data_IF_847501921045
#
_entry.id   IF_847501921045
#
_cell.length_a   1.000
_cell.length_b   1.000
_cell.length_c   1.000
_cell.angle_alpha   90.00
_cell.angle_beta   90.00
_cell.angle_gamma   90.00
#
_symmetry.space_group_name_H-M   'P 1'
#
loop_
_entity.id
_entity.type
_entity.pdbx_description
1 polymer ?
#
# COMPACT_ATOMS: atom_id res chain seq x y z
N UNK A 1 5.38 -18.62 37.53
CA UNK A 1 5.88 -19.51 36.35
C UNK A 1 5.08 -20.41 35.82
N UNK A 2 4.17 -20.31 34.91
CA UNK A 2 3.09 -21.68 34.55
C UNK A 2 3.58 -22.10 33.24
N UNK A 3 4.29 -23.56 33.95
CA UNK A 3 4.55 -24.63 32.53
C UNK A 3 3.50 -25.00 32.26
N UNK A 4 3.84 -24.24 30.34
CA UNK A 4 2.41 -24.85 29.56
C UNK A 4 2.94 -26.55 29.21
N UNK A 5 1.94 -27.56 30.00
CA UNK A 5 2.19 -28.73 29.92
C UNK A 5 1.13 -28.85 28.51
N UNK A 6 2.05 -29.59 27.41
CA UNK A 6 1.49 -29.93 26.24
C UNK A 6 0.00 -31.10 26.79
N UNK A 7 -0.77 -30.57 26.05
CA UNK A 7 -2.13 -31.30 26.53
C UNK A 7 -2.28 -32.43 25.95
N UNK A 8 -1.99 -32.86 24.94
CA UNK A 8 -1.59 -33.71 23.99
C UNK A 8 -0.79 -33.97 22.88
N UNK A 9 -0.37 -35.07 22.52
CA UNK A 9 0.61 -34.62 21.17
C UNK A 9 -0.12 -35.92 19.88
N UNK A 10 0.07 -35.70 18.84
CA UNK A 10 -0.60 -36.63 17.61
C UNK A 10 0.40 -36.44 16.65
N UNK A 11 0.05 -37.21 15.25
CA UNK A 11 0.90 -37.33 14.08
C UNK A 11 -0.14 -36.45 13.16
N UNK A 12 0.09 -36.01 12.32
CA UNK A 12 -0.35 -34.91 11.43
C UNK A 12 0.05 -35.33 9.87
N UNK A 13 -1.85 -35.59 9.17
CA UNK A 13 -1.28 -36.09 7.81
C UNK A 13 -2.33 -35.27 6.68
N UNK A 14 -1.49 -34.42 5.50
CA UNK A 14 -2.86 -33.63 5.12
C UNK A 14 -1.55 -32.75 4.20
N UNK A 15 -2.25 -31.67 3.64
CA UNK A 15 -1.44 -30.60 3.27
C UNK A 15 -1.71 -29.79 3.85
N UNK A 16 -0.55 -28.57 3.82
CA UNK A 16 -0.85 -27.48 4.96
C UNK A 16 -0.26 -25.96 3.45
N UNK A 17 -1.83 -25.22 3.08
CA UNK A 17 -1.18 -24.39 2.49
C UNK A 17 -0.37 -23.09 3.46
N UNK A 18 0.23 -22.32 3.05
CA UNK A 18 0.84 -20.96 4.12
C UNK A 18 1.17 -20.10 2.78
N UNK A 19 1.06 -18.94 3.73
CA UNK A 19 0.93 -17.75 2.76
C UNK A 19 1.84 -16.97 4.12
N UNK A 20 3.17 -16.31 3.48
CA UNK A 20 3.97 -15.15 4.27
C UNK A 20 4.48 -14.09 3.35
N UNK A 21 4.70 -13.05 4.15
CA UNK A 21 4.75 -11.94 3.34
C UNK A 21 6.61 -11.49 3.65
N UNK A 22 6.99 -11.30 2.85
CA UNK A 22 8.27 -11.00 2.72
C UNK A 22 9.18 -10.08 2.08
N UNK A 23 10.34 -9.15 3.12
CA UNK A 23 11.00 -7.91 1.64
C UNK A 23 12.20 -9.37 1.02
N UNK A 24 11.27 -9.68 -0.48
CA UNK A 24 12.74 -10.14 -1.41
C UNK A 24 13.63 -9.09 -1.85
N UNK A 25 14.05 -9.55 -2.87
CA UNK A 25 15.09 -8.37 -3.63
C UNK A 25 14.46 -8.30 -5.01
N UNK A 26 14.37 -6.63 -4.71
CA UNK A 26 13.11 -5.81 -5.87
C UNK A 26 13.10 -6.56 -7.36
N UNK A 27 14.73 -6.29 -7.28
CA UNK A 27 15.56 -6.51 -9.30
C UNK A 27 14.40 -8.14 -9.67
N UNK A 28 14.80 -9.24 -8.54
CA UNK A 28 14.58 -10.22 -9.01
C UNK A 28 12.41 -10.25 -8.80
N UNK A 29 12.05 -9.61 -8.13
CA UNK A 29 10.48 -9.21 -8.02
C UNK A 29 10.29 -8.77 -9.56
N UNK A 30 10.57 -7.58 -10.00
CA UNK A 30 10.31 -7.00 -10.99
C UNK A 30 10.77 -8.33 -12.62
N UNK A 31 11.84 -8.62 -12.04
CA UNK A 31 11.57 -9.91 -13.25
C UNK A 31 10.73 -10.76 -13.33
N UNK A 32 10.07 -11.36 -12.45
CA UNK A 32 9.00 -12.46 -12.28
C UNK A 32 7.40 -11.35 -12.93
N UNK A 33 8.18 -10.23 -12.31
CA UNK A 33 6.47 -9.35 -12.94
C UNK A 33 6.74 -8.36 -13.81
N UNK A 34 7.01 -8.80 -14.77
CA UNK A 34 7.79 -8.12 -15.94
C UNK A 34 6.45 -6.61 -16.79
N UNK A 35 5.07 -7.08 -16.35
CA UNK A 35 4.05 -6.14 -16.42
C UNK A 35 4.33 -4.34 -15.43
N UNK A 36 4.46 -5.17 -14.08
CA UNK A 36 4.74 -4.00 -13.33
C UNK A 36 6.24 -3.36 -13.69
N UNK A 37 6.99 -3.38 -14.12
CA UNK A 37 8.38 -3.50 -14.13
C UNK A 37 7.93 -2.76 -16.09
N UNK A 38 7.47 -2.66 -16.11
CA UNK A 38 7.38 -2.21 -17.59
C UNK A 38 6.52 -0.98 -17.19
N UNK A 39 5.33 -0.95 -16.23
CA UNK A 39 4.48 -0.03 -15.70
C UNK A 39 5.28 1.04 -14.87
N UNK A 40 6.40 0.42 -14.16
CA UNK A 40 7.34 1.62 -13.59
C UNK A 40 7.99 2.20 -13.99
N UNK A 41 8.64 1.46 -15.40
CA UNK A 41 9.42 2.11 -16.21
C UNK A 41 8.39 3.42 -16.85
N UNK A 42 7.75 3.38 -17.45
CA UNK A 42 6.37 4.29 -18.13
C UNK A 42 6.38 5.57 -17.20
N UNK A 43 5.98 4.98 -16.33
CA UNK A 43 5.90 5.69 -14.41
C UNK A 43 7.28 6.80 -14.72
N UNK A 44 8.58 6.20 -14.26
CA UNK A 44 9.41 7.25 -14.48
C UNK A 44 9.74 8.25 -15.30
N UNK A 45 9.82 7.50 -16.91
CA UNK A 45 9.63 8.37 -17.67
C UNK A 45 8.55 9.67 -17.69
N UNK A 46 7.39 9.52 -17.50
CA UNK A 46 6.94 10.24 -17.13
C UNK A 46 7.11 11.57 -16.15
N UNK A 47 7.09 10.89 -14.85
CA UNK A 47 7.68 11.42 -13.93
C UNK A 47 8.51 12.50 -14.23
N UNK A 48 9.77 12.21 -14.72
CA UNK A 48 11.20 12.96 -15.52
C UNK A 48 10.67 13.73 -16.30
N UNK A 49 10.07 13.63 -17.54
CA UNK A 49 9.43 14.62 -18.50
C UNK A 49 8.55 15.66 -17.97
N UNK A 50 7.96 15.75 -16.77
CA UNK A 50 7.58 16.57 -15.67
C UNK A 50 8.47 17.24 -14.50
N UNK A 51 9.47 16.83 -14.78
CA UNK A 51 10.42 17.42 -13.69
C UNK A 51 10.17 17.21 -12.42
N UNK A 52 9.72 16.08 -12.04
CA UNK A 52 9.47 15.46 -11.12
C UNK A 52 10.43 14.21 -10.66
N UNK A 53 10.53 13.60 -9.03
CA UNK A 53 11.57 13.00 -8.89
C UNK A 53 10.44 11.61 -7.88
N UNK A 54 11.11 10.41 -8.59
CA UNK A 54 10.40 9.20 -8.18
C UNK A 54 11.34 8.28 -7.52
N UNK A 55 11.15 8.54 -6.11
CA UNK A 55 12.15 7.64 -4.84
C UNK A 55 11.53 6.48 -4.79
N UNK A 56 12.35 5.46 -4.87
CA UNK A 56 11.74 4.03 -4.22
C UNK A 56 11.50 3.96 -2.57
N UNK A 57 10.59 3.34 -2.06
CA UNK A 57 10.15 3.75 -0.70
C UNK A 57 9.85 2.38 -0.08
N UNK A 58 9.49 1.38 -0.38
CA UNK A 58 8.88 0.03 0.50
C UNK A 58 8.50 -1.03 -0.71
N UNK A 59 8.57 -2.18 -0.19
CA UNK A 59 7.66 -3.57 -1.00
C UNK A 59 7.32 -4.53 -0.22
N UNK A 60 6.78 -5.38 -0.86
CA UNK A 60 6.22 -6.30 0.06
C UNK A 60 6.08 -7.62 -0.92
N UNK A 61 6.42 -8.49 -0.85
CA UNK A 61 6.23 -9.93 -1.54
C UNK A 61 5.34 -10.82 -0.90
N UNK A 62 4.48 -11.51 -1.26
CA UNK A 62 3.06 -12.75 -1.30
C UNK A 62 4.36 -13.98 -1.58
N UNK A 63 4.44 -14.72 -0.77
CA UNK A 63 4.61 -15.83 -1.06
C UNK A 63 3.83 -17.02 -1.02
N UNK A 64 3.16 -18.16 -1.48
CA UNK A 64 2.67 -18.98 -1.25
C UNK A 64 2.90 -20.17 -1.76
N UNK A 65 2.81 -20.88 -0.70
CA UNK A 65 3.76 -22.25 -0.35
C UNK A 65 2.51 -23.54 -0.14
N UNK A 66 3.20 -24.86 -0.77
CA UNK A 66 2.56 -26.32 0.21
C UNK A 66 3.13 -26.94 0.72
N UNK A 67 2.82 -27.39 2.41
CA UNK A 67 3.90 -28.26 2.87
C UNK A 67 3.32 -29.29 3.09
N UNK A 68 3.72 -30.77 2.54
CA UNK A 68 3.33 -32.48 2.56
C UNK A 68 3.39 -32.71 3.76
N UNK A 69 2.36 -32.68 4.85
CA UNK A 69 2.33 -33.50 6.19
C UNK A 69 2.18 -34.71 6.17
N UNK A 70 2.97 -36.05 6.42
CA UNK A 70 3.61 -37.16 6.00
C UNK A 70 3.94 -38.02 7.59
N UNK A 71 2.94 -38.09 8.62
CA UNK A 71 3.06 -38.46 9.85
C UNK A 71 3.88 -38.00 10.24
N UNK A 72 3.98 -36.60 10.25
CA UNK A 72 5.08 -35.44 11.22
C UNK A 72 4.00 -34.93 12.66
N UNK A 73 4.86 -34.97 13.82
CA UNK A 73 4.39 -34.66 15.11
C UNK A 73 3.85 -33.64 15.30
N UNK A 74 2.61 -33.46 16.10
CA UNK A 74 2.07 -31.92 16.15
C UNK A 74 2.09 -32.15 18.02
N UNK A 75 2.30 -30.59 18.55
CA UNK A 75 1.81 -30.64 20.21
C UNK A 75 0.21 -29.39 20.35
N UNK A 76 -0.38 -30.14 20.93
CA UNK A 76 -1.46 -28.82 21.40
C UNK A 76 -1.28 -28.04 22.72
N UNK A 77 -1.83 -27.26 23.05
CA UNK A 77 -1.38 -26.52 24.07
C UNK A 77 -2.23 -25.35 23.98
N UNK A 78 -3.32 -25.91 25.25
CA UNK A 78 -4.37 -24.52 25.84
C UNK A 78 -3.67 -23.18 25.87
N UNK A 79 -3.89 -22.19 25.34
CA UNK A 79 -3.76 -20.96 25.55
C UNK A 79 -3.85 -20.32 27.50
N UNK A 80 -4.86 -21.23 28.37
CA UNK A 80 -5.22 -20.96 29.49
C UNK A 80 -5.96 -22.72 29.94
N UNK A 81 -5.53 -22.88 31.40
CA UNK A 81 -6.15 -23.76 32.12
C UNK A 81 -7.87 -23.70 31.65
N UNK A 82 -8.15 -22.30 31.67
CA UNK A 82 -9.80 -22.23 31.61
C UNK A 82 -10.29 -21.15 30.56
N UNK A 83 -9.66 -21.42 29.42
CA UNK A 83 -10.60 -20.43 28.27
C UNK A 83 -10.23 -21.87 26.85
N UNK A 84 -11.26 -21.99 26.44
CA UNK A 84 -10.96 -23.12 24.99
C UNK A 84 -10.40 -22.75 24.23
N UNK A 85 -9.29 -21.89 23.78
CA UNK A 85 -8.55 -21.68 22.79
C UNK A 85 -7.09 -22.43 22.97
N UNK A 86 -7.38 -23.31 22.01
CA UNK A 86 -5.72 -24.26 21.80
C UNK A 86 -4.83 -23.39 20.41
N UNK A 87 -3.77 -23.82 20.76
CA UNK A 87 -2.52 -23.90 19.72
C UNK A 87 -2.16 -25.25 19.17
N UNK A 88 -1.97 -24.94 18.04
CA UNK A 88 -1.16 -26.50 17.69
C UNK A 88 0.08 -26.11 17.06
N UNK A 89 1.36 -26.78 17.63
CA UNK A 89 2.41 -26.89 17.33
C UNK A 89 2.89 -27.85 16.49
N UNK A 90 2.99 -27.81 14.50
CA UNK A 90 3.50 -28.87 14.33
C UNK A 90 5.18 -28.79 13.91
N UNK A 91 6.13 -29.63 14.42
CA UNK A 91 7.32 -29.68 14.02
C UNK A 91 7.67 -30.23 12.75
N UNK A 92 7.92 -29.31 11.52
CA UNK A 92 8.13 -29.72 9.98
C UNK A 92 9.56 -29.84 10.14
N UNK A 93 10.09 -30.24 10.99
CA UNK A 93 11.68 -30.12 10.76
C UNK A 93 12.38 -29.65 9.98
N UNK A 94 13.27 -31.01 9.11
CA UNK A 94 13.68 -30.34 7.63
C UNK A 94 12.54 -30.73 6.41
N UNK A 95 11.63 -30.49 6.45
CA UNK A 95 10.47 -30.51 5.52
C UNK A 95 10.36 -29.21 5.20
N UNK A 96 11.15 -29.20 4.12
CA UNK A 96 10.78 -27.25 3.75
C UNK A 96 9.51 -26.99 2.98
N UNK A 97 8.14 -25.92 3.21
CA UNK A 97 7.33 -25.70 2.42
C UNK A 97 8.08 -25.58 0.77
N UNK A 98 7.48 -25.88 -0.43
CA UNK A 98 7.35 -25.69 -1.81
C UNK A 98 6.42 -24.66 -2.06
N UNK A 99 7.56 -23.86 -2.11
CA UNK A 99 6.98 -22.36 -2.93
C UNK A 99 6.60 -22.86 -4.39
N UNK A 100 5.24 -22.03 -4.27
CA UNK A 100 4.33 -22.44 -5.34
C UNK A 100 4.14 -21.23 -6.16
N UNK A 101 4.38 -20.00 -5.50
CA UNK A 101 4.21 -18.70 -6.16
C UNK A 101 4.76 -17.75 -5.53
N UNK A 102 5.00 -16.88 -5.91
CA UNK A 102 6.11 -15.64 -5.27
C UNK A 102 5.42 -14.62 -6.51
N UNK A 103 4.57 -13.59 -5.91
CA UNK A 103 3.94 -12.24 -6.26
C UNK A 103 4.32 -10.70 -5.68
N UNK A 104 4.49 -10.26 -6.39
CA UNK A 104 4.61 -8.49 -5.60
C UNK A 104 3.59 -8.19 -4.90
N UNK A 105 2.99 -7.77 -4.07
CA UNK A 105 1.72 -7.60 -3.07
C UNK A 105 1.93 -6.29 -2.71
N UNK A 106 2.99 -5.20 -2.95
CA UNK A 106 2.95 -3.83 -2.66
C UNK A 106 4.13 -3.58 -3.49
N UNK A 107 4.27 -2.50 -3.76
CA UNK A 107 5.49 -1.59 -4.10
C UNK A 107 5.21 0.29 -4.03
N UNK A 108 5.73 0.84 -2.80
CA UNK A 108 5.77 2.02 -3.05
C UNK A 108 7.06 3.09 -3.41
N UNK A 109 6.62 4.13 -4.36
CA UNK A 109 6.99 5.31 -4.11
C UNK A 109 6.37 6.29 -4.00
N UNK A 110 7.92 7.00 -3.83
CA UNK A 110 7.73 8.33 -3.39
C UNK A 110 7.13 9.46 -5.06
N UNK A 111 6.30 10.54 -4.69
CA UNK A 111 6.49 11.23 -6.27
C UNK A 111 6.53 12.89 -5.39
N UNK A 112 7.40 13.64 -6.00
CA UNK A 112 8.00 15.28 -5.36
C UNK A 112 7.78 15.79 -6.68
N UNK A 113 7.53 17.27 -5.98
CA UNK A 113 7.91 18.07 -6.84
C UNK A 113 8.94 19.12 -6.54
N UNK A 114 10.12 19.68 -8.01
CA UNK A 114 11.08 20.67 -7.39
C UNK A 114 10.30 21.85 -6.19
N UNK A 115 8.92 21.91 -6.19
CA UNK A 115 8.74 23.05 -5.51
C UNK A 115 7.91 22.40 -3.95
N UNK A 116 7.90 21.33 -3.51
CA UNK A 116 7.77 20.79 -2.78
C UNK A 116 8.75 20.57 -1.48
N UNK A 117 8.22 20.98 -0.64
CA UNK A 117 9.10 21.49 0.72
C UNK A 117 9.41 20.00 1.38
N UNK A 118 8.09 19.95 1.84
CA UNK A 118 7.99 18.82 3.03
C UNK A 118 7.27 17.87 2.28
N UNK A 119 6.96 16.50 2.92
CA UNK A 119 6.53 15.16 2.58
C UNK A 119 6.04 14.87 1.32
N UNK A 120 6.61 13.69 0.35
CA UNK A 120 5.88 13.14 -0.58
C UNK A 120 5.23 12.68 -1.02
N UNK A 121 4.25 12.52 -2.19
CA UNK A 121 2.82 11.42 -2.68
C UNK A 121 3.44 10.13 -2.55
N UNK A 122 3.09 9.15 -1.65
CA UNK A 122 3.01 8.12 -1.60
C UNK A 122 2.45 7.21 -2.56
N UNK A 123 2.30 6.68 -3.74
CA UNK A 123 1.81 5.64 -4.41
C UNK A 123 1.96 3.87 -4.23
N UNK A 124 1.15 2.68 -4.22
CA UNK A 124 1.03 1.99 -4.47
C UNK A 124 1.25 1.59 -5.89
N UNK A 125 1.80 1.23 -7.03
CA UNK A 125 1.93 0.44 -8.28
C UNK A 125 1.07 -0.48 -8.10
N UNK A 126 1.51 -1.60 -7.37
CA UNK A 126 0.69 -2.72 -7.56
C UNK A 126 -0.84 -2.39 -7.45
N UNK A 127 -1.37 -2.40 -6.17
CA UNK A 127 -2.67 -1.75 -5.93
C UNK A 127 -3.23 -0.67 -7.10
N UNK A 128 -2.38 0.37 -7.52
CA UNK A 128 -3.07 1.23 -8.32
C UNK A 128 -3.57 2.75 -7.13
N UNK A 129 -2.94 2.24 -5.86
CA UNK A 129 -3.80 3.35 -4.82
C UNK A 129 -2.34 4.38 -4.09
N UNK A 130 -3.08 5.79 -3.81
CA UNK A 130 -2.29 6.95 -3.76
C UNK A 130 -2.37 6.58 -1.89
N UNK A 131 -1.19 6.25 -1.54
CA UNK A 131 -1.08 5.71 0.07
C UNK A 131 -0.98 6.34 1.28
N UNK A 132 -0.28 7.77 0.64
CA UNK A 132 0.11 8.93 1.26
C UNK A 132 0.09 10.40 0.43
N UNK A 133 -0.85 11.21 1.30
CA UNK A 133 -0.70 12.82 0.64
C UNK A 133 0.05 13.53 1.33
N UNK A 134 0.64 14.45 1.11
CA UNK A 134 1.84 15.11 1.91
C UNK A 134 0.35 16.41 3.18
N UNK A 135 1.01 16.09 4.36
CA UNK A 135 0.16 16.54 5.58
C UNK A 135 -0.35 18.24 5.30
N UNK A 136 0.77 19.06 4.76
CA UNK A 136 0.09 20.11 4.51
C UNK A 136 -0.83 20.30 3.09
N UNK A 137 -1.48 19.23 2.70
CA UNK A 137 -2.58 19.48 2.02
C UNK A 137 -3.48 19.02 2.77
N UNK A 138 -3.72 18.59 3.98
CA UNK A 138 -4.89 18.24 4.91
C UNK A 138 -4.54 19.03 6.33
N UNK A 139 -3.87 19.64 6.59
CA UNK A 139 -3.88 20.39 7.54
C UNK A 139 -4.06 21.65 7.93
N UNK A 140 -4.82 22.50 7.35
CA UNK A 140 -5.41 23.76 7.48
C UNK A 140 -5.32 24.29 8.67
N UNK A 141 -4.90 25.40 9.21
CA UNK A 141 -5.01 26.06 10.25
C UNK A 141 -5.20 27.17 9.77
N UNK A 142 -6.58 27.87 10.80
CA UNK A 142 -6.68 29.45 10.49
C UNK A 142 -5.82 30.58 9.96
N UNK A 143 -5.77 30.99 9.07
CA UNK A 143 -4.85 31.69 7.91
C UNK A 143 -4.10 31.38 7.31
N UNK A 144 -3.77 30.11 6.89
CA UNK A 144 -3.25 29.37 6.01
C UNK A 144 -2.76 30.02 4.46
N UNK A 145 -4.54 30.33 4.22
CA UNK A 145 -4.53 30.85 2.99
C UNK A 145 -3.97 31.73 2.78
N UNK A 146 -3.19 32.57 3.31
CA UNK A 146 -2.20 33.89 3.47
C UNK A 146 -1.03 33.67 3.47
N UNK A 147 -0.48 32.31 3.85
CA UNK A 147 0.72 31.95 3.60
C UNK A 147 0.86 31.26 1.82
N UNK A 148 1.72 32.14 1.54
CA UNK A 148 2.48 31.96 0.04
C UNK A 148 3.11 30.16 0.14
N UNK A 149 3.74 30.29 0.55
CA UNK A 149 4.10 28.86 0.71
C UNK A 149 3.89 27.50 0.96
N UNK A 150 2.63 27.32 1.81
CA UNK A 150 2.08 26.70 2.22
C UNK A 150 0.93 26.20 0.86
N UNK A 151 0.85 27.84 0.02
CA UNK A 151 -0.17 27.48 -1.01
C UNK A 151 0.36 27.39 -2.53
N UNK A 152 1.52 27.29 -2.28
CA UNK A 152 2.71 26.93 -3.24
C UNK A 152 2.30 25.33 -3.41
N UNK A 153 2.57 24.69 -2.34
CA UNK A 153 3.19 23.41 -1.66
C UNK A 153 1.46 22.41 -2.09
N UNK A 154 0.77 23.06 -1.59
CA UNK A 154 -1.16 22.44 -1.96
C UNK A 154 -1.20 22.40 -3.06
N UNK A 155 -1.01 23.85 -4.06
CA UNK A 155 -1.03 23.77 -5.36
C UNK A 155 -0.33 22.57 -6.09
N UNK A 156 1.07 22.73 -5.82
CA UNK A 156 2.28 21.36 -6.60
C UNK A 156 1.37 19.75 -6.14
N UNK A 157 1.11 19.67 -4.81
CA UNK A 157 0.35 18.26 -4.45
C UNK A 157 -0.96 18.47 -5.20
N UNK A 158 -2.04 19.21 -5.19
CA UNK A 158 -2.90 18.76 -6.23
C UNK A 158 -2.77 18.76 -7.68
N UNK A 159 -1.78 19.07 -8.03
CA UNK A 159 -1.26 19.13 -9.27
C UNK A 159 -0.81 17.51 -9.57
N UNK A 160 0.00 17.31 -8.89
CA UNK A 160 0.44 15.66 -8.47
C UNK A 160 -0.89 14.95 -8.66
N UNK A 161 -1.52 14.72 -7.58
CA UNK A 161 -2.80 14.13 -7.48
C UNK A 161 -4.00 14.50 -8.46
N UNK A 162 -4.06 15.03 -9.50
CA UNK A 162 -5.05 15.43 -10.57
C UNK A 162 -4.09 13.92 -11.50
N UNK A 163 -2.86 14.48 -11.69
CA UNK A 163 -2.31 13.61 -12.68
C UNK A 163 -2.51 11.81 -12.68
N UNK A 164 -2.12 11.97 -10.95
CA UNK A 164 -2.69 10.58 -10.71
C UNK A 164 -4.01 10.23 -10.49
N UNK A 165 -4.94 10.77 -10.10
CA UNK A 165 -6.21 10.20 -10.33
C UNK A 165 -6.37 9.94 -11.72
N UNK A 166 -6.63 11.39 -12.14
CA UNK A 166 -7.31 11.48 -13.78
C UNK A 166 -6.55 11.05 -14.76
N UNK A 167 -5.47 11.14 -14.69
CA UNK A 167 -4.45 10.33 -16.13
C UNK A 167 -4.17 8.96 -15.77
N UNK A 168 -3.76 8.69 -14.11
CA UNK A 168 -3.38 7.43 -14.46
C UNK A 168 -4.15 6.67 -13.65
N UNK A 169 -5.76 6.85 -12.99
CA UNK A 169 -6.62 6.08 -12.22
C UNK A 169 -5.95 5.15 -11.24
N UNK A 170 -4.97 6.15 -10.30
CA UNK A 170 -4.86 5.80 -9.02
C UNK A 170 -6.22 6.00 -8.32
N UNK A 171 -6.64 5.03 -6.89
CA UNK A 171 -7.51 5.26 -6.11
C UNK A 171 -6.85 6.38 -4.78
N UNK A 172 -7.33 7.01 -4.31
CA UNK A 172 -7.05 7.59 -2.77
C UNK A 172 -7.18 6.38 -1.54
N UNK A 173 -6.39 6.39 -0.78
CA UNK A 173 -6.22 4.91 0.06
C UNK A 173 -7.14 5.56 1.16
N UNK A 174 -8.18 4.50 1.80
CA UNK A 174 -9.38 5.09 2.46
C UNK A 174 -10.19 5.82 2.23
N UNK A 175 -10.70 6.29 3.48
CA UNK A 175 -11.99 7.71 3.50
C UNK A 175 -10.80 8.46 3.56
N UNK A 176 -9.99 9.19 2.77
CA UNK A 176 -9.95 10.97 2.94
C UNK A 176 -10.76 11.04 2.64
N UNK A 177 -10.94 12.18 3.74
CA UNK A 177 -12.09 13.19 3.69
C UNK A 177 -12.91 13.53 2.30
N UNK A 178 -13.58 12.72 1.55
CA UNK A 178 -13.48 13.34 -0.21
C UNK A 178 -14.08 14.89 -0.05
N UNK A 179 -14.79 15.04 0.57
CA UNK A 179 -15.81 16.58 0.95
C UNK A 179 -14.15 17.36 1.12
N UNK A 180 -13.15 17.30 2.07
CA UNK A 180 -11.95 17.93 2.51
C UNK A 180 -11.55 18.33 1.01
N UNK A 181 -10.70 17.09 0.33
CA UNK A 181 -9.96 16.88 -0.69
C UNK A 181 -11.16 18.27 -1.94
N UNK A 182 -12.25 17.78 -2.05
CA UNK A 182 -12.92 18.89 -2.78
C UNK A 182 -13.15 20.26 -2.18
N UNK A 183 -13.09 20.45 -1.35
CA UNK A 183 -13.40 21.90 -0.61
C UNK A 183 -12.12 22.69 -0.82
N UNK A 184 -10.65 21.83 -0.89
CA UNK A 184 -9.45 22.39 -1.16
C UNK A 184 -9.39 22.84 -2.71
N UNK A 185 -9.73 21.92 -3.55
CA UNK A 185 -9.68 21.93 -5.20
C UNK A 185 -10.42 22.85 -5.70
N UNK A 186 -11.93 23.37 -4.56
CA UNK A 186 -13.04 24.50 -4.91
C UNK A 186 -11.81 25.64 -5.00
N UNK A 187 -11.41 25.69 -3.31
CA UNK A 187 -10.63 27.02 -2.92
C UNK A 187 -9.27 27.46 -3.95
N UNK A 188 -8.42 26.57 -4.13
CA UNK A 188 -7.74 26.65 -5.09
C UNK A 188 -8.03 27.03 -6.37
N UNK A 189 -8.89 26.28 -7.17
CA UNK A 189 -9.45 27.38 -8.46
C UNK A 189 -10.21 28.22 -8.30
N UNK A 190 -11.23 28.34 -7.11
CA UNK A 190 -11.65 29.28 -7.21
C UNK A 190 -10.85 31.24 -6.35
N UNK A 191 -9.71 30.96 -5.99
CA UNK A 191 -8.48 31.69 -5.74
C UNK A 191 -8.19 32.23 -7.29
N UNK A 192 -8.60 31.90 -8.50
CA UNK A 192 -7.54 32.10 -9.51
C UNK A 192 -6.64 31.54 -10.06
N UNK A 193 -5.66 30.71 -9.11
CA UNK A 193 -4.70 30.31 -9.01
C UNK A 193 -4.42 28.94 -9.84
N UNK A 194 -5.58 28.29 -9.98
CA UNK A 194 -5.61 27.37 -10.96
C UNK A 194 -6.43 27.67 -12.11
N UNK A 195 -6.20 27.13 -13.60
CA UNK A 195 -7.12 26.86 -14.54
C UNK A 195 -8.42 26.09 -14.32
N UNK A 196 -9.40 26.50 -14.50
CA UNK A 196 -10.86 25.53 -14.68
C UNK A 196 -10.49 24.37 -15.63
N UNK A 197 -10.60 23.33 -15.29
CA UNK A 197 -11.03 21.66 -16.04
C UNK A 197 -11.74 21.31 -15.59
N UNK A 198 -12.71 20.57 -16.34
CA UNK A 198 -14.08 19.87 -16.28
C UNK A 198 -14.02 18.53 -15.85
N UNK A 199 -14.61 18.45 -15.01
CA UNK A 199 -15.12 16.50 -14.32
C UNK A 199 -16.25 16.69 -13.51
N UNK A 200 -17.15 16.39 -13.88
CA UNK A 200 -18.06 15.66 -12.84
C UNK A 200 -18.20 13.94 -12.66
N UNK A 201 -17.13 13.80 -13.31
CA UNK A 201 -17.71 12.17 -13.56
C UNK A 201 -17.17 11.02 -12.78
N UNK A 202 -16.21 10.59 -11.95
CA UNK A 202 -15.32 10.29 -11.37
C UNK A 202 -15.65 10.54 -9.80
N UNK A 203 -16.62 10.94 -9.73
CA UNK A 203 -16.73 10.81 -7.62
C UNK A 203 -18.17 9.78 -6.98
N UNK A 204 -19.05 9.99 -8.43
CA UNK A 204 -20.39 9.19 -8.43
C UNK A 204 -19.67 7.74 -7.80
N UNK A 205 -18.94 7.43 -8.26
CA UNK A 205 -18.60 5.37 -8.02
C UNK A 205 -17.67 5.23 -6.31
N UNK A 206 -17.74 6.24 -6.09
CA UNK A 206 -17.56 6.29 -4.98
C UNK A 206 -18.83 6.40 -3.82
N UNK A 207 -19.54 6.55 -4.10
CA UNK A 207 -21.25 6.99 -3.35
C UNK A 207 -21.95 5.79 -3.71
N UNK A 208 -22.04 4.94 -4.82
CA UNK A 208 -22.83 3.93 -4.99
C UNK A 208 -22.00 2.51 -4.38
N UNK A 209 -21.53 2.26 -3.62
CA UNK A 209 -20.87 1.12 -2.41
C UNK A 209 -21.70 1.11 -1.21
N UNK A 210 -22.79 2.02 -0.87
CA UNK A 210 -23.26 2.05 0.40
C UNK A 210 -24.45 0.61 0.02
#
# INVERSE_FOLDING_TARGET
MTVLIPLERGRAVGRLYLTSFEKLEIGHLLEIEPEIAKELEDLRKEVTEKNWKLDYSDHLAMLSGELHLNNIEYQLMSWSLFKSNYSMMIDIGTVLPVVKEIKLSKLIYNIQTDKMTHDNISIDLVRKEITHVNDIFWNWEEGWEKDPEKLLEASETLKVLRWLIEEKGYSLRGEPDVEKYRKIRESLESSGKITKSAIDYNLANLDDSK
#
